data_IF_634180891190
#
_entry.id   IF_634180891190
#
_cell.length_a   1.000
_cell.length_b   1.000
_cell.length_c   1.000
_cell.angle_alpha   90.00
_cell.angle_beta   90.00
_cell.angle_gamma   90.00
#
_symmetry.space_group_name_H-M   'P 1'
#
loop_
_entity.id
_entity.type
_entity.pdbx_description
1 polymer ?
#
# COMPACT_ATOMS: atom_id res chain seq x y z
N UNK A 1 -11.50 13.38 9.75
CA UNK A 1 -11.72 12.01 10.42
C UNK A 1 -10.71 10.79 10.53
N UNK A 2 -10.92 9.79 11.45
CA UNK A 2 -10.14 8.68 11.35
C UNK A 2 -10.60 7.69 10.73
N UNK A 3 -10.35 6.96 10.19
CA UNK A 3 -10.86 5.69 8.95
C UNK A 3 -9.73 4.79 9.26
N UNK A 4 -10.63 3.67 9.69
CA UNK A 4 -9.60 2.36 10.39
C UNK A 4 -10.18 0.94 9.17
N UNK A 5 -9.48 0.66 8.60
CA UNK A 5 -9.95 -1.48 8.04
C UNK A 5 -8.97 -2.00 8.73
N UNK A 6 -9.54 -3.52 9.33
CA UNK A 6 -9.40 -4.73 9.53
C UNK A 6 -8.77 -5.49 8.77
N UNK A 7 -7.84 -6.17 9.01
CA UNK A 7 -7.50 -7.43 8.11
C UNK A 7 -8.76 -8.38 7.79
N UNK A 8 -9.96 -8.36 8.24
CA UNK A 8 -10.90 -9.19 7.84
C UNK A 8 -11.84 -8.17 7.18
N UNK A 9 -11.18 -6.95 6.92
CA UNK A 9 -12.30 -5.97 5.63
C UNK A 9 -12.85 -4.99 6.57
N UNK A 10 -13.34 -5.35 7.68
CA UNK A 10 -14.23 -4.40 8.16
C UNK A 10 -13.63 -2.78 8.19
N UNK A 11 -14.70 -1.58 7.43
CA UNK A 11 -14.13 -0.09 7.63
C UNK A 11 -14.98 0.39 8.09
N UNK A 12 -14.65 1.55 8.89
CA UNK A 12 -15.66 2.41 9.54
C UNK A 12 -14.65 4.09 9.82
N UNK A 13 -14.99 4.89 9.69
CA UNK A 13 -14.78 6.17 10.09
C UNK A 13 -15.16 6.48 11.43
N UNK A 14 -14.21 7.37 11.91
CA UNK A 14 -14.37 7.89 13.21
C UNK A 14 -13.94 9.59 13.89
N UNK A 15 -14.69 10.46 14.46
CA UNK A 15 -14.47 11.65 14.95
C UNK A 15 -13.03 11.54 15.38
N UNK A 16 -12.30 12.12 14.72
CA UNK A 16 -10.67 12.48 15.21
C UNK A 16 -10.41 12.73 16.72
N UNK A 17 -11.26 13.28 17.55
CA UNK A 17 -11.14 13.62 19.21
C UNK A 17 -10.89 12.12 19.56
N UNK A 18 -11.76 11.02 19.09
CA UNK A 18 -11.86 9.69 19.53
C UNK A 18 -10.91 9.06 19.71
N UNK A 19 -9.97 9.44 18.90
CA UNK A 19 -8.20 8.86 19.24
C UNK A 19 -7.04 9.54 19.66
N UNK A 20 -7.35 11.05 20.31
CA UNK A 20 -6.37 11.41 21.67
C UNK A 20 -6.02 10.74 22.82
N UNK A 21 -5.04 10.49 22.77
CA UNK A 21 -4.21 10.18 23.54
C UNK A 21 -4.26 10.26 25.28
N UNK A 22 -5.48 9.89 26.17
CA UNK A 22 -4.96 9.94 27.70
C UNK A 22 -3.71 10.27 28.12
N UNK A 23 -3.59 11.54 28.37
CA UNK A 23 -2.27 11.61 29.30
C UNK A 23 -1.90 11.16 30.71
N UNK A 24 -1.98 9.75 30.84
CA UNK A 24 -1.70 9.18 31.91
C UNK A 24 -1.56 7.56 31.64
N UNK A 25 -0.15 7.35 31.90
CA UNK A 25 0.83 6.36 32.00
C UNK A 25 -0.17 5.08 32.04
N UNK A 26 -1.04 4.68 31.82
CA UNK A 26 -2.03 3.70 32.12
C UNK A 26 -1.89 2.77 30.61
N UNK A 27 -1.90 1.50 30.80
CA UNK A 27 -1.93 0.50 29.96
C UNK A 27 -2.31 0.79 28.17
N UNK A 28 -1.83 0.64 27.25
CA UNK A 28 -2.01 1.46 26.39
C UNK A 28 -3.27 1.38 25.80
N UNK A 29 -4.04 2.41 25.29
CA UNK A 29 -5.29 2.36 25.03
C UNK A 29 -5.70 1.50 24.08
N UNK A 30 -6.56 0.23 24.45
CA UNK A 30 -7.33 -0.59 24.30
C UNK A 30 -7.71 0.02 22.10
N UNK A 31 -7.34 -0.50 21.06
CA UNK A 31 -7.44 0.25 20.57
C UNK A 31 -8.95 -0.11 19.66
N UNK A 32 -9.09 -1.24 19.06
CA UNK A 32 -10.40 -2.13 18.75
C UNK A 32 -10.81 -3.73 19.77
N UNK A 33 -12.07 -3.77 19.76
CA UNK A 33 -12.38 -4.88 20.05
C UNK A 33 -12.33 -5.91 19.07
N UNK A 34 -11.47 -6.97 18.71
CA UNK A 34 -11.05 -7.74 17.58
C UNK A 34 -12.15 -8.94 18.06
N UNK A 35 -12.34 -9.69 17.07
CA UNK A 35 -12.39 -11.00 17.67
C UNK A 35 -11.18 -11.68 17.05
N UNK A 36 -11.25 -12.49 18.58
CA UNK A 36 -10.18 -13.61 18.58
C UNK A 36 -9.34 -13.58 16.68
N UNK A 37 -8.14 -12.70 16.65
CA UNK A 37 -7.31 -13.06 15.22
C UNK A 37 -7.65 -11.64 14.10
N UNK A 38 -8.79 -10.64 14.39
CA UNK A 38 -8.52 -9.37 13.74
C UNK A 38 -8.03 -8.39 14.64
N UNK A 39 -7.47 -7.57 13.39
CA UNK A 39 -6.97 -6.48 13.29
C UNK A 39 -6.30 -4.97 12.59
N UNK A 40 -6.39 -4.05 13.25
CA UNK A 40 -6.49 -2.81 12.31
C UNK A 40 -5.08 -2.88 11.38
N UNK A 41 -5.30 -3.11 9.96
CA UNK A 41 -4.61 -3.12 8.84
C UNK A 41 -4.08 -1.90 8.44
N UNK A 42 -4.71 -1.11 8.12
CA UNK A 42 -4.68 0.17 7.88
C UNK A 42 -5.68 1.39 8.86
N UNK A 43 -5.15 2.43 9.07
CA UNK A 43 -5.47 3.98 9.89
C UNK A 43 -5.12 4.74 9.06
N UNK A 44 -5.90 5.90 8.61
CA UNK A 44 -5.84 7.31 8.00
C UNK A 44 -6.25 8.59 8.74
N UNK A 45 -6.14 9.50 8.72
CA UNK A 45 -6.66 10.62 8.62
C UNK A 45 -6.80 11.52 6.85
N UNK A 46 -8.36 11.73 7.06
CA UNK A 46 -9.14 12.72 5.99
C UNK A 46 -10.24 13.17 6.10
N UNK A 47 -10.53 13.69 5.15
CA UNK A 47 -11.70 14.64 5.82
C UNK A 47 -12.96 13.87 4.66
N UNK A 48 -14.24 14.19 5.14
CA UNK A 48 -15.66 13.89 4.54
C UNK A 48 -15.96 13.86 3.29
N UNK A 49 -15.15 14.80 2.88
CA UNK A 49 -15.60 15.09 1.05
C UNK A 49 -14.12 14.61 0.67
N UNK A 50 -13.12 14.24 0.83
CA UNK A 50 -12.12 13.95 -0.07
C UNK A 50 -12.48 12.52 -0.36
N UNK A 51 -11.82 12.12 -1.55
CA UNK A 51 -12.01 10.56 -1.91
C UNK A 51 -11.04 9.95 -1.67
N UNK A 52 -11.32 8.65 -1.27
CA UNK A 52 -10.47 7.32 -0.80
C UNK A 52 -10.32 6.56 -1.59
N UNK A 53 -9.46 6.25 -2.56
CA UNK A 53 -9.43 5.40 -3.62
C UNK A 53 -8.59 4.14 -2.77
N UNK A 54 -9.32 2.74 -3.35
CA UNK A 54 -8.74 1.67 -3.29
C UNK A 54 -8.69 0.72 -3.95
N UNK A 55 -7.03 -0.10 -4.27
CA UNK A 55 -6.75 -0.41 -4.84
C UNK A 55 -7.01 -1.79 -4.57
N UNK A 56 -7.08 -3.03 -5.60
CA UNK A 56 -7.38 -4.34 -5.78
C UNK A 56 -6.40 -5.46 -6.15
N UNK A 57 -6.23 -6.27 -5.70
CA UNK A 57 -5.32 -7.40 -6.00
C UNK A 57 -4.97 -7.75 -7.46
N UNK A 58 -6.61 -7.41 -7.97
CA UNK A 58 -6.63 -7.69 -9.38
C UNK A 58 -6.61 -6.30 -10.23
N UNK A 59 -5.88 -5.35 -9.78
CA UNK A 59 -5.68 -3.88 -10.22
C UNK A 59 -6.54 -3.40 -10.67
N UNK A 60 -7.59 -3.34 -10.07
CA UNK A 60 -8.88 -2.46 -10.47
C UNK A 60 -8.74 -1.15 -9.09
N UNK A 61 -9.47 -0.23 -9.47
CA UNK A 61 -9.36 0.81 -8.36
C UNK A 61 -10.87 0.87 -8.31
N UNK A 62 -11.21 1.26 -7.08
CA UNK A 62 -12.44 1.60 -6.57
C UNK A 62 -12.79 3.06 -6.23
N UNK A 63 -13.14 3.81 -5.31
CA UNK A 63 -13.50 4.95 -4.79
C UNK A 63 -14.59 5.56 -3.64
N UNK A 64 -14.82 5.88 -2.70
CA UNK A 64 -15.65 6.20 -1.93
C UNK A 64 -15.27 7.51 -2.26
N UNK A 65 -16.40 8.78 -1.47
CA UNK A 65 -16.14 9.75 -0.54
C UNK A 65 -16.34 9.61 0.67
N UNK A 66 -15.15 10.36 1.60
CA UNK A 66 -15.04 9.77 3.47
C UNK A 66 -16.61 9.79 3.68
N UNK A 67 -17.19 10.46 3.41
CA UNK A 67 -18.79 10.54 4.22
C UNK A 67 -19.44 9.03 3.87
N UNK A 68 -19.21 8.93 2.09
CA UNK A 68 -19.59 7.41 2.25
C UNK A 68 -19.25 6.06 3.11
N UNK A 69 -18.15 5.95 3.97
CA UNK A 69 -17.75 4.89 4.94
C UNK A 69 -18.65 5.08 6.35
N UNK A 70 -19.06 3.92 6.01
CA UNK A 70 -20.41 4.48 7.83
C UNK A 70 -19.38 4.82 8.80
N UNK A 71 -20.04 6.00 9.73
CA UNK A 71 -19.48 6.29 11.05
C UNK A 71 -19.62 5.08 12.19
N UNK A 72 -18.85 4.63 12.96
CA UNK A 72 -19.16 3.69 13.77
C UNK A 72 -18.08 4.09 15.20
N UNK A 73 -18.58 3.44 16.31
CA UNK A 73 -17.87 4.09 17.50
C UNK A 73 -16.46 3.04 17.45
N UNK A 74 -15.35 3.37 18.49
CA UNK A 74 -14.41 2.73 18.51
C UNK A 74 -14.00 1.24 18.65
N UNK A 75 -14.84 0.77 19.39
CA UNK A 75 -15.17 -0.62 19.60
C UNK A 75 -15.83 -1.54 18.80
N UNK A 76 -16.26 -0.52 17.50
CA UNK A 76 -17.56 -1.28 17.17
C UNK A 76 -16.67 -1.73 15.68
N UNK A 77 -17.32 -3.06 15.04
CA UNK A 77 -16.66 -3.58 14.02
C UNK A 77 -16.20 -2.69 13.01
N UNK A 78 -17.20 -1.84 12.64
CA UNK A 78 -17.66 -1.14 11.23
C UNK A 78 -18.28 -1.80 10.23
N UNK A 79 -18.40 -1.56 8.88
CA UNK A 79 -19.41 -2.66 7.85
C UNK A 79 -18.06 -2.95 7.10
N UNK A 80 -18.65 -4.45 6.51
CA UNK A 80 -17.09 -5.13 5.25
C UNK A 80 -17.22 -4.47 4.22
N UNK A 81 -16.40 -3.91 3.06
CA UNK A 81 -15.80 -3.21 2.90
C UNK A 81 -16.65 -4.02 0.52
N UNK A 82 -16.55 -5.07 1.44
CA UNK A 82 -17.28 -5.91 0.37
C UNK A 82 -18.65 -5.81 0.09
N UNK A 83 -19.52 -4.89 1.07
CA UNK A 83 -20.44 -4.17 0.84
C UNK A 83 -21.15 -2.67 0.99
N UNK A 84 -19.61 -1.70 0.49
CA UNK A 84 -19.16 -1.08 -0.07
C UNK A 84 -19.22 -0.99 -1.23
N UNK A 85 -18.09 -1.86 -1.79
CA UNK A 85 -17.30 -2.13 -2.83
C UNK A 85 -17.98 -3.24 -3.91
N UNK A 86 -17.81 -2.71 -5.18
CA UNK A 86 -18.68 -4.45 -5.50
C UNK A 86 -17.67 -5.22 -6.09
N UNK A 87 -16.83 -5.71 -5.76
CA UNK A 87 -15.25 -6.81 -5.78
C UNK A 87 -16.20 -8.40 -6.17
N UNK A 88 -15.19 -8.66 -6.91
CA UNK A 88 -15.36 -9.88 -7.58
C UNK A 88 -14.64 -10.94 -6.79
N UNK A 89 -15.35 -12.35 -6.87
CA UNK A 89 -14.77 -13.78 -6.33
C UNK A 89 -12.96 -13.44 -6.00
N UNK A 90 -12.94 -13.57 -4.86
CA UNK A 90 -11.27 -13.52 -4.44
C UNK A 90 -10.64 -12.15 -4.54
N UNK A 91 -11.33 -11.27 -5.16
CA UNK A 91 -10.56 -9.73 -5.01
C UNK A 91 -10.77 -9.14 -3.84
N UNK A 92 -9.59 -8.76 -3.35
CA UNK A 92 -9.08 -7.75 -2.36
C UNK A 92 -8.57 -7.11 -2.49
N UNK A 93 -8.80 -5.74 -1.45
CA UNK A 93 -8.07 -4.46 -1.16
C UNK A 93 -6.87 -4.49 -0.80
N UNK A 94 -5.60 -4.44 -1.56
CA UNK A 94 -4.03 -3.87 -1.49
C UNK A 94 -3.64 -2.67 -0.98
N UNK A 95 -4.23 -1.73 -1.35
CA UNK A 95 -3.79 -0.34 -1.11
C UNK A 95 -4.99 0.76 -0.85
N UNK A 96 -4.94 1.68 -0.03
CA UNK A 96 -5.91 2.65 0.02
C UNK A 96 -5.01 3.84 0.04
N UNK A 97 -5.54 4.78 -0.68
CA UNK A 97 -5.43 6.50 -1.12
C UNK A 97 -6.18 7.45 -0.67
N UNK A 98 -6.01 8.01 0.66
CA UNK A 98 -7.30 9.15 0.58
C UNK A 98 -6.71 10.47 -0.42
N UNK A 99 -7.28 10.92 -1.06
CA UNK A 99 -7.01 12.22 -2.03
C UNK A 99 -7.83 13.72 -1.87
N UNK A 100 -7.42 14.94 -1.82
CA UNK A 100 -8.45 16.05 -1.84
C UNK A 100 -9.36 16.50 -2.93
N UNK A 101 -7.95 16.19 -4.40
CA UNK A 101 -8.67 16.29 -5.46
C UNK A 101 -7.25 15.32 -6.19
N UNK A 102 -7.82 15.52 -7.46
CA UNK A 102 -6.62 14.48 -8.45
C UNK A 102 -5.78 15.83 -9.12
N UNK A 103 -4.77 16.48 -8.92
CA UNK A 103 -3.77 17.12 -8.69
C UNK A 103 -2.72 16.80 -9.92
N UNK A 104 -2.64 17.79 -10.83
CA UNK A 104 -1.43 17.89 -11.74
C UNK A 104 -0.13 17.45 -10.83
N UNK A 105 1.10 16.62 -12.02
CA UNK A 105 1.93 16.73 -11.14
C UNK A 105 2.44 15.38 -10.23
N UNK A 106 1.13 14.01 -9.67
CA UNK A 106 1.02 13.71 -8.82
C UNK A 106 0.96 12.37 -9.71
N UNK A 107 1.48 11.23 -9.26
CA UNK A 107 1.61 9.70 -10.25
C UNK A 107 0.62 8.93 -8.73
N UNK A 108 0.28 7.83 -9.25
CA UNK A 108 0.17 6.64 -8.74
C UNK A 108 1.21 5.57 -8.82
N UNK A 109 2.35 5.07 -8.35
CA UNK A 109 3.34 4.12 -8.50
C UNK A 109 2.70 2.63 -8.08
N UNK A 110 2.71 1.68 -8.53
CA UNK A 110 2.38 0.21 -8.69
C UNK A 110 3.17 -0.63 -8.40
N UNK A 111 3.16 -1.71 -7.65
CA UNK A 111 4.23 -2.71 -7.54
C UNK A 111 3.30 -4.13 -7.66
N UNK A 112 3.82 -5.17 -8.57
CA UNK A 112 3.24 -6.07 -8.70
C UNK A 112 3.90 -7.47 -8.12
N UNK A 113 3.07 -8.71 -7.52
CA UNK A 113 3.94 -9.74 -6.81
C UNK A 113 4.81 -10.28 -7.69
N UNK A 114 5.18 -9.96 -9.15
CA UNK A 114 6.07 -10.57 -10.40
C UNK A 114 6.93 -9.50 -10.59
N UNK A 115 7.47 -8.27 -9.75
CA UNK A 115 8.39 -7.83 -9.74
C UNK A 115 8.03 -6.52 -10.97
N UNK A 116 6.86 -6.63 -11.71
CA UNK A 116 6.36 -5.16 -12.19
C UNK A 116 6.48 -4.07 -10.98
N UNK A 117 6.67 -2.83 -11.85
CA UNK A 117 6.14 -1.31 -11.37
C UNK A 117 5.77 -0.56 -12.42
N UNK A 118 4.43 0.45 -12.20
CA UNK A 118 4.10 0.89 -13.17
C UNK A 118 3.75 2.78 -12.41
N UNK A 119 4.13 3.51 -13.20
CA UNK A 119 3.55 4.58 -12.49
C UNK A 119 2.71 5.79 -13.92
N UNK A 120 1.59 5.83 -13.15
CA UNK A 120 0.41 6.64 -13.84
C UNK A 120 0.32 7.58 -13.27
N UNK A 121 -0.04 8.89 -14.24
CA UNK A 121 -0.76 9.97 -14.03
C UNK A 121 -2.17 10.04 -12.65
N UNK A 122 -1.91 10.49 -11.56
CA UNK A 122 -3.37 11.15 -10.99
C UNK A 122 -4.29 11.01 -11.50
N UNK A 123 -4.02 11.66 -12.37
CA UNK A 123 -5.49 12.63 -12.94
C UNK A 123 -5.98 11.72 -13.99
N UNK A 124 -5.63 10.12 -14.36
CA UNK A 124 -5.91 9.14 -15.24
C UNK A 124 -7.31 8.59 -14.48
N UNK A 125 -7.15 9.10 -13.17
CA UNK A 125 -8.39 8.43 -12.22
C UNK A 125 -9.48 9.15 -12.01
N UNK A 126 -9.44 10.68 -12.58
CA UNK A 126 -10.62 11.62 -12.51
C UNK A 126 -11.52 11.25 -13.13
N UNK A 127 -12.35 10.01 -12.75
CA UNK A 127 -13.57 9.67 -13.57
C UNK A 127 -14.65 9.60 -12.43
N UNK A 128 -16.13 10.06 -13.74
CA UNK A 128 -17.26 9.82 -12.59
C UNK A 128 -17.79 8.57 -11.73
N UNK A 129 -17.24 7.03 -12.97
CA UNK A 129 -17.89 6.22 -12.77
C UNK A 129 -17.44 5.23 -11.07
N UNK A 130 -18.82 4.38 -10.67
CA UNK A 130 -18.49 3.82 -9.48
C UNK A 130 -18.27 2.61 -9.67
N UNK A 131 -18.09 1.66 -10.84
CA UNK A 131 -17.54 0.62 -10.94
C UNK A 131 -16.00 0.58 -11.14
N UNK A 132 -15.66 -0.72 -10.96
CA UNK A 132 -14.04 -0.53 -10.74
C UNK A 132 -13.53 -0.40 -11.64
N UNK A 133 -12.20 0.64 -11.76
CA UNK A 133 -11.55 1.22 -12.92
C UNK A 133 -10.35 0.38 -13.18
N UNK A 134 -9.98 -0.19 -14.53
CA UNK A 134 -9.20 -0.98 -14.62
C UNK A 134 -8.04 0.20 -14.09
N UNK A 135 -6.94 -0.38 -13.56
CA UNK A 135 -5.67 0.59 -12.73
C UNK A 135 -4.23 0.31 -13.84
N UNK A 136 -3.86 -1.34 -13.78
CA UNK A 136 -2.86 -1.57 -14.22
C UNK A 136 -3.57 -2.91 -14.87
N UNK A 137 -3.03 -3.34 -16.02
CA UNK A 137 -3.36 -4.70 -16.69
C UNK A 137 -1.96 -5.41 -15.90
N UNK A 138 -2.98 -6.88 -15.62
CA UNK A 138 -2.07 -8.10 -15.12
C UNK A 138 -2.04 -9.04 -15.95
N UNK A 139 -0.62 -9.99 -15.89
CA UNK A 139 -0.89 -10.77 -16.40
C UNK A 139 -1.38 -11.95 -15.94
N UNK A 140 -1.64 -13.55 -16.29
CA UNK A 140 -1.83 -14.24 -15.41
C UNK A 140 -1.19 -14.72 -14.01
N UNK A 141 -1.79 -14.97 -13.24
CA UNK A 141 -1.32 -15.15 -11.86
C UNK A 141 -0.41 -14.11 -11.12
N UNK A 142 -0.36 -13.22 -11.92
CA UNK A 142 0.37 -11.77 -11.48
C UNK A 142 -0.88 -11.05 -10.00
N UNK A 143 -0.45 -9.90 -9.50
CA UNK A 143 -1.02 -9.62 -8.55
C UNK A 143 -0.46 -8.19 -8.33
N UNK A 144 -1.08 -6.85 -8.27
CA UNK A 144 -1.21 -5.97 -7.84
C UNK A 144 -0.62 -5.65 -6.09
N UNK A 145 0.60 -5.48 -5.64
CA UNK A 145 0.88 -5.75 -3.90
C UNK A 145 0.63 -4.53 -3.38
N UNK A 146 0.58 -3.87 -3.72
CA UNK A 146 0.77 -2.27 -3.29
C UNK A 146 0.58 -1.13 -4.64
N UNK A 147 0.66 -0.27 -3.95
CA UNK A 147 0.35 1.71 -4.33
C UNK A 147 0.61 2.67 -3.28
N UNK A 148 1.27 3.33 -4.32
CA UNK A 148 1.78 4.91 -3.52
C UNK A 148 1.97 6.08 -4.28
N UNK A 149 1.20 6.89 -3.72
CA UNK A 149 0.80 8.65 -4.18
C UNK A 149 2.15 9.29 -3.86
N UNK A 150 2.54 9.55 -5.14
CA UNK A 150 3.98 10.34 -5.65
C UNK A 150 4.17 11.76 -6.33
N UNK A 151 4.81 12.25 -6.07
CA UNK A 151 4.87 13.29 -7.05
C UNK A 151 6.31 13.40 -8.03
N UNK A 152 6.90 12.31 -7.90
CA UNK A 152 7.88 11.73 -9.24
C UNK A 152 8.91 11.79 -9.31
N UNK A 153 9.37 12.24 -7.96
CA UNK A 153 11.03 12.80 -7.60
C UNK A 153 11.15 11.63 -6.24
N UNK A 154 10.54 10.65 -5.63
CA UNK A 154 11.08 9.49 -4.77
C UNK A 154 12.38 8.18 -5.45
N UNK A 155 12.85 7.85 -4.29
CA UNK A 155 13.24 6.84 -4.90
C UNK A 155 12.38 5.27 -4.58
N UNK A 156 12.39 4.66 -5.18
CA UNK A 156 11.63 3.11 -4.61
C UNK A 156 12.34 2.30 -4.28
N UNK A 157 11.36 1.54 -3.22
CA UNK A 157 12.32 0.16 -2.46
C UNK A 157 11.42 -0.98 -2.64
N UNK A 158 11.66 -1.86 -3.62
CA UNK A 158 10.94 -3.46 -3.52
C UNK A 158 11.80 -3.98 -2.89
N UNK A 159 11.10 -4.93 -2.38
CA UNK A 159 11.15 -6.06 -1.46
C UNK A 159 10.86 -7.24 -1.76
N UNK A 160 11.83 -8.93 -1.79
CA UNK A 160 11.24 -10.01 -2.12
C UNK A 160 11.35 -10.83 -1.02
N UNK A 161 10.49 -11.99 -1.03
CA UNK A 161 10.18 -13.01 0.05
C UNK A 161 11.47 -14.05 0.07
N UNK A 162 12.30 -13.67 -0.74
CA UNK A 162 13.82 -14.13 -0.71
C UNK A 162 14.56 -13.42 0.19
N UNK A 163 14.39 -12.38 0.56
CA UNK A 163 15.30 -11.16 1.15
C UNK A 163 15.86 -10.62 0.48
N UNK A 164 15.74 -9.66 -0.58
CA UNK A 164 16.35 -9.71 -1.65
C UNK A 164 15.79 -7.97 -1.63
N UNK A 165 16.37 -7.23 -1.92
CA UNK A 165 16.09 -5.51 -1.83
C UNK A 165 16.45 -4.76 -3.09
N UNK A 166 15.51 -4.21 -3.82
CA UNK A 166 16.13 -3.16 -4.76
C UNK A 166 15.58 -1.64 -4.92
N UNK A 167 17.04 -0.44 -4.68
CA UNK A 167 16.52 1.01 -4.16
C UNK A 167 16.77 1.43 -6.00
N UNK A 168 16.01 2.02 -6.66
CA UNK A 168 16.20 3.05 -7.96
C UNK A 168 15.35 4.32 -7.60
N UNK A 169 15.76 5.12 -9.01
CA UNK A 169 15.02 6.63 -8.71
C UNK A 169 13.52 6.33 -9.70
N UNK A 170 12.15 6.62 -8.77
CA UNK A 170 11.42 7.05 -9.69
C UNK A 170 11.24 7.01 -11.42
N UNK A 171 12.24 8.11 -11.38
CA UNK A 171 12.51 8.87 -12.61
C UNK A 171 12.89 7.60 -14.04
N UNK A 172 13.26 6.57 -13.64
CA UNK A 172 13.50 5.60 -14.18
C UNK A 172 12.06 4.88 -14.72
N UNK A 173 11.43 5.28 -14.27
CA UNK A 173 9.74 4.73 -14.45
C UNK A 173 9.31 5.51 -14.96
N UNK A 174 8.87 5.59 -16.58
CA UNK A 174 7.84 6.49 -17.57
C UNK A 174 6.56 6.50 -16.60
N UNK A 175 5.89 7.48 -16.89
CA UNK A 175 4.52 7.50 -16.70
C UNK A 175 3.82 7.00 -17.88
N UNK A 176 3.05 6.06 -17.72
CA UNK A 176 2.07 5.40 -18.71
C UNK A 176 0.33 5.66 -18.05
N UNK A 177 -0.17 5.45 -19.39
CA UNK A 177 -2.12 5.53 -19.04
C UNK A 177 -2.79 3.85 -18.08
N UNK A 178 -3.63 3.44 -18.17
CA UNK A 178 -4.16 3.07 -16.50
C UNK A 178 -3.99 1.47 -17.64
N UNK A 179 -4.20 1.25 -19.09
CA UNK A 179 -4.54 0.36 -19.22
C UNK A 179 -2.67 -0.67 -19.69
N UNK A 180 -1.56 -0.14 -19.15
CA UNK A 180 -0.73 -0.73 -19.29
C UNK A 180 0.02 -1.02 -18.62
N UNK A 181 0.91 -2.24 -18.83
CA UNK A 181 1.52 -3.74 -17.87
C UNK A 181 2.12 -3.08 -16.56
N UNK A 182 3.39 -2.13 -16.96
CA UNK A 182 4.23 -1.50 -16.27
C UNK A 182 5.46 -2.04 -16.80
N UNK A 183 6.45 -1.98 -16.12
CA UNK A 183 7.93 -2.44 -17.06
C UNK A 183 8.92 -3.44 -15.61
N UNK A 184 9.55 -3.81 -15.65
CA UNK A 184 10.51 -4.88 -15.01
C UNK A 184 10.79 -3.89 -13.50
N UNK A 185 10.47 -3.71 -12.46
CA UNK A 185 11.01 -3.05 -11.10
C UNK A 185 12.36 -3.82 -10.82
N UNK A 186 11.87 -5.19 -10.28
CA UNK A 186 13.10 -5.89 -9.92
C UNK A 186 13.53 -7.19 -10.19
N UNK A 187 14.47 -7.60 -11.28
CA UNK A 187 14.41 -9.02 -11.34
C UNK A 187 14.88 -10.06 -10.22
N UNK A 188 13.13 -11.16 -10.25
CA UNK A 188 13.01 -11.83 -9.48
C UNK A 188 14.46 -13.24 -9.82
N UNK A 189 14.49 -13.84 -8.72
CA UNK A 189 15.07 -15.40 -9.10
C UNK A 189 13.85 -16.22 -9.25
N UNK A 190 13.79 -17.63 -9.36
CA UNK A 190 12.94 -18.63 -9.53
C UNK A 190 12.40 -18.83 -8.06
N UNK A 191 11.01 -19.10 -7.71
CA UNK A 191 9.94 -18.98 -6.62
C UNK A 191 10.16 -18.01 -5.52
N UNK A 192 10.47 -16.55 -6.30
CA UNK A 192 10.66 -15.38 -5.36
C UNK A 192 9.16 -14.38 -5.75
N UNK A 193 8.82 -13.45 -5.18
CA UNK A 193 7.67 -12.90 -5.40
C UNK A 193 8.22 -11.51 -4.48
N UNK A 194 7.84 -10.57 -4.58
CA UNK A 194 7.60 -8.73 -4.21
C UNK A 194 6.98 -9.24 -3.01
N UNK A 195 7.01 -8.35 -1.45
CA UNK A 195 6.55 -8.44 -0.27
C UNK A 195 5.87 -7.45 -0.16
N UNK A 196 6.80 -6.13 -0.36
CA UNK A 196 6.41 -4.36 -0.02
C UNK A 196 7.09 -3.85 -1.24
N UNK A 197 6.59 -2.81 -1.52
CA UNK A 197 7.31 -1.60 -1.89
C UNK A 197 7.07 -0.31 -1.09
N UNK A 198 8.10 0.69 -1.18
CA UNK A 198 7.71 2.03 -0.50
C UNK A 198 8.47 2.93 -1.61
N UNK A 199 7.97 4.32 -1.59
CA UNK A 199 8.45 5.40 -1.81
C UNK A 199 9.23 6.44 -0.89
N UNK A 200 10.42 7.10 -1.50
CA UNK A 200 11.20 7.48 0.17
C UNK A 200 11.81 8.52 -0.61
N UNK A 201 11.64 9.61 0.08
CA UNK A 201 11.86 10.38 -0.15
C UNK A 201 13.85 11.09 -0.87
N UNK A 202 13.87 11.07 -1.53
CA UNK A 202 15.56 10.96 -2.07
C UNK A 202 16.42 12.06 -1.26
N UNK A 203 17.39 10.82 -0.91
CA UNK A 203 18.34 11.75 0.40
C UNK A 203 18.05 12.02 1.74
N UNK A 204 16.59 11.32 1.93
CA UNK A 204 16.43 11.57 3.48
C UNK A 204 16.74 10.37 4.14
N UNK A 205 17.55 10.29 5.25
CA UNK A 205 18.12 9.63 5.39
C UNK A 205 17.83 9.13 7.08
N UNK A 206 16.73 9.74 7.58
CA UNK A 206 15.92 9.33 9.19
C UNK A 206 14.57 8.07 8.58
N UNK A 207 15.31 7.50 7.47
CA UNK A 207 14.31 6.07 7.38
C UNK A 207 15.39 4.80 7.21
N UNK A 208 14.65 4.04 7.93
CA UNK A 208 14.86 2.61 7.86
C UNK A 208 14.28 1.32 7.49
N UNK A 209 14.41 0.56 6.78
CA UNK A 209 14.10 -0.73 6.51
C UNK A 209 14.09 -2.15 7.95
N UNK A 210 12.61 -2.00 8.25
CA UNK A 210 12.38 -3.02 9.05
C UNK A 210 12.37 -4.18 8.27
N UNK A 211 13.07 -5.48 8.44
CA UNK A 211 12.45 -6.82 7.61
C UNK A 211 11.99 -7.51 8.74
N UNK A 212 11.25 -8.75 8.72
CA UNK A 212 10.50 -9.51 9.46
C UNK A 212 10.49 -10.47 8.77
N UNK A 213 10.53 -12.27 9.49
CA UNK A 213 11.02 -13.05 8.87
C UNK A 213 9.26 -14.23 8.97
N UNK A 214 8.56 -15.14 8.72
CA UNK A 214 7.90 -15.85 9.03
C UNK A 214 8.13 -15.97 10.84
N UNK A 215 9.17 -16.74 11.11
CA UNK A 215 9.53 -17.26 11.99
C UNK A 215 10.09 -16.30 13.10
N UNK A 216 9.75 -15.07 13.21
CA UNK A 216 9.97 -14.02 13.88
C UNK A 216 11.27 -13.19 13.90
N UNK A 217 11.95 -13.66 13.39
CA UNK A 217 13.43 -12.31 13.32
C UNK A 217 13.11 -11.51 12.92
N UNK A 218 13.75 -10.60 12.89
CA UNK A 218 13.53 -9.29 12.31
C UNK A 218 14.80 -8.19 12.40
N UNK A 219 15.29 -7.63 11.48
CA UNK A 219 16.31 -6.69 11.33
C UNK A 219 15.91 -5.46 10.68
N UNK A 220 16.28 -3.96 11.83
CA UNK A 220 16.49 -3.08 11.09
C UNK A 220 17.68 -2.49 10.50
N UNK A 221 17.54 -1.80 9.58
CA UNK A 221 18.96 -1.13 8.37
C UNK A 221 18.51 0.14 8.33
N UNK A 222 19.15 1.22 8.25
CA UNK A 222 19.12 2.36 7.68
C UNK A 222 18.98 2.38 6.43
N UNK A 223 18.46 2.79 5.29
CA UNK A 223 18.05 2.57 4.50
C UNK A 223 19.09 3.55 3.46
N UNK A 224 19.90 4.34 3.26
CA UNK A 224 21.13 4.95 3.47
C UNK A 224 21.99 3.72 3.37
N UNK A 225 21.89 2.26 3.76
CA UNK A 225 23.22 1.54 3.52
C UNK A 225 22.27 0.48 2.23
N UNK A 226 21.22 1.23 1.81
CA UNK A 226 20.50 0.74 0.59
C UNK A 226 21.01 1.11 -0.77
N UNK A 227 22.73 1.08 -1.29
CA UNK A 227 22.71 1.61 -2.66
C UNK A 227 22.03 2.01 -3.62
N UNK A 228 21.09 3.41 -4.13
CA UNK A 228 20.55 3.43 -5.71
C UNK A 228 21.04 2.68 -6.51
N UNK A 229 20.39 1.96 -7.27
CA UNK A 229 20.80 0.70 -8.33
C UNK A 229 19.75 1.26 -9.52
N UNK A 230 20.05 0.78 -10.65
CA UNK A 230 19.12 0.56 -12.05
C UNK A 230 18.33 -0.40 -11.79
N UNK A 231 17.18 0.14 -11.75
CA UNK A 231 15.89 -0.44 -12.38
C UNK A 231 15.93 -1.98 -13.30
N UNK A 232 15.17 -2.53 -12.65
CA UNK A 232 15.22 -4.39 -13.11
C UNK A 232 16.71 -5.29 -12.43
N UNK A 233 17.25 -4.75 -11.98
CA UNK A 233 18.05 -5.39 -11.21
C UNK A 233 17.77 -6.58 -10.09
N UNK A 234 18.27 -7.27 -10.03
CA UNK A 234 18.36 -8.50 -8.97
C UNK A 234 18.34 -7.68 -7.62
N UNK A 235 18.67 -6.75 -7.62
CA UNK A 235 19.04 -5.83 -5.79
C UNK A 235 19.79 -6.63 -4.66
N UNK A 236 20.16 -6.31 -3.74
CA UNK A 236 20.78 -6.55 -3.25
C UNK A 236 20.13 -7.24 -1.85
N UNK A 237 21.28 -8.18 -0.79
CA UNK A 237 20.57 -9.01 -0.11
C UNK A 237 20.26 -7.95 1.30
N UNK A 238 19.04 -7.84 1.77
CA UNK A 238 18.31 -7.24 2.80
C UNK A 238 18.14 -8.23 4.18
N UNK A 239 18.10 -9.56 3.64
CA UNK A 239 17.89 -10.53 5.04
C UNK A 239 18.43 -11.89 4.52
N UNK A 240 19.15 -12.76 5.01
CA UNK A 240 19.85 -14.04 4.79
C UNK A 240 18.38 -15.06 5.12
N UNK A 241 17.58 -15.55 4.48
CA UNK A 241 17.01 -16.59 4.52
C UNK A 241 17.09 -18.19 4.97
N UNK A 242 16.95 -18.12 5.88
CA UNK A 242 17.82 -19.65 6.11
C UNK A 242 16.10 -20.79 7.17
N UNK A 243 16.63 -22.19 6.63
CA UNK A 243 15.68 -22.64 7.51
C UNK A 243 15.16 -23.11 8.84
N UNK A 244 15.88 -21.77 9.57
CA UNK A 244 15.84 -21.11 11.15
C UNK A 244 14.96 -20.07 10.84
N UNK A 245 15.09 -19.13 9.85
CA UNK A 245 15.09 -17.64 9.83
C UNK A 245 14.39 -17.14 8.43
#
# INVERSE_FOLDING_TARGET
>A
MVVALTHFGYIKRMPIDTYKSQRRGGKGITGISTREEDFVKEIFTTSTHDTVLFFSNKGKLYRLRGYEIPEAGRTAKGTAIVNLLSLDAGEKITAIIPIQNFAEGKYLLMATKNGLIKKTPLKEYDSSRKTGLLSITLKDDDELIDVRLTDGEDNIVLVTSKGMCITFDEKDVRPVGRAAQGVLGIRLDEDDNVIGMESVIAGNKEYSLLAITENGFGKRTELDEYRVQNRGGRGVITYKITPKQ
#
